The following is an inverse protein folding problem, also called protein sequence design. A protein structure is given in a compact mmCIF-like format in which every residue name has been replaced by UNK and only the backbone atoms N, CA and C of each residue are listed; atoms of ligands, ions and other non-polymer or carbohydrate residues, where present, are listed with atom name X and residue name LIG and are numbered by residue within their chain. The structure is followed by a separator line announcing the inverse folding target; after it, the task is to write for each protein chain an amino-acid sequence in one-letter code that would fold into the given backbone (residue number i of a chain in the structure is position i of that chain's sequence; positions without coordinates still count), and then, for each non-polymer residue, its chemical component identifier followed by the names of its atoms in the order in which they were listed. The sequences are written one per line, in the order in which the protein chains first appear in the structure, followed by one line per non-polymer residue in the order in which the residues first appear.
data_IF_387187151496
#
_entry.id   IF_387187151496
#
_cell.length_a   1.000
_cell.length_b   1.000
_cell.length_c   1.000
_cell.angle_alpha   90.00
_cell.angle_beta   90.00
_cell.angle_gamma   90.00
#
_symmetry.space_group_name_H-M   'P 1'
#
loop_
_entity.id
_entity.type
_entity.pdbx_description
1 polymer ?
#
# COMPACT_ATOMS: atom_id res chain seq x y z
N UNK A 1 -47.89 32.03 -10.15
CA UNK A 1 -46.29 33.25 -10.45
C UNK A 1 -45.66 32.43 -9.49
N UNK A 2 -45.60 32.74 -8.05
CA UNK A 2 -44.41 32.32 -7.66
C UNK A 2 -43.91 31.09 -7.17
N UNK A 3 -44.54 30.58 -7.69
CA UNK A 3 -44.66 28.28 -7.49
C UNK A 3 -43.83 28.36 -9.01
N UNK A 4 -44.21 29.25 -10.16
CA UNK A 4 -43.03 28.98 -11.67
C UNK A 4 -41.74 29.36 -11.41
N UNK A 5 -41.83 30.78 -11.14
CA UNK A 5 -40.69 30.97 -11.15
C UNK A 5 -39.56 29.93 -10.16
N UNK A 6 -40.11 29.78 -8.94
CA UNK A 6 -39.09 28.73 -8.38
C UNK A 6 -38.86 27.51 -8.89
N UNK A 7 -39.74 26.98 -9.88
CA UNK A 7 -39.50 25.73 -10.97
C UNK A 7 -39.03 25.73 -11.73
N UNK A 8 -38.99 27.20 -12.59
CA UNK A 8 -38.10 27.30 -14.21
C UNK A 8 -36.42 27.50 -13.08
N UNK A 9 -36.18 28.68 -12.13
CA UNK A 9 -35.10 28.59 -11.34
C UNK A 9 -34.78 27.13 -11.18
N UNK A 10 -35.52 26.28 -10.77
CA UNK A 10 -34.95 24.84 -10.52
C UNK A 10 -34.25 23.98 -11.49
N UNK A 11 -35.20 24.21 -12.43
CA UNK A 11 -34.95 23.57 -13.92
C UNK A 11 -33.25 24.45 -14.33
N UNK A 12 -32.76 25.49 -14.40
CA UNK A 12 -31.84 26.28 -14.40
C UNK A 12 -31.07 25.55 -13.87
N UNK A 13 -31.36 25.66 -12.44
CA UNK A 13 -29.88 25.20 -11.69
C UNK A 13 -29.77 23.78 -11.68
N UNK A 14 -30.57 22.66 -12.26
CA UNK A 14 -30.59 21.36 -12.48
C UNK A 14 -29.42 21.54 -13.83
N UNK A 15 -29.86 22.39 -14.93
CA UNK A 15 -28.71 22.13 -16.01
C UNK A 15 -27.87 22.90 -15.90
N UNK A 16 -27.41 23.71 -15.03
CA UNK A 16 -26.00 24.40 -14.81
C UNK A 16 -25.46 23.45 -14.19
N UNK A 17 -25.69 22.62 -12.99
CA UNK A 17 -25.35 21.47 -12.59
C UNK A 17 -24.95 20.45 -13.50
N UNK A 18 -25.59 19.90 -14.02
CA UNK A 18 -25.56 18.92 -15.49
C UNK A 18 -24.18 19.69 -15.99
N UNK A 19 -23.89 21.04 -16.39
CA UNK A 19 -22.91 21.34 -17.47
C UNK A 19 -21.54 21.63 -16.51
N UNK A 20 -21.62 21.73 -15.32
CA UNK A 20 -20.80 21.72 -14.15
C UNK A 20 -20.27 20.67 -13.87
N UNK A 21 -20.79 19.39 -14.47
CA UNK A 21 -21.10 18.08 -13.89
C UNK A 21 -20.11 17.38 -15.07
N UNK A 22 -20.58 17.38 -16.24
CA UNK A 22 -20.28 17.29 -17.37
C UNK A 22 -18.53 17.25 -17.56
N UNK A 23 -18.41 19.21 -17.59
CA UNK A 23 -17.02 19.32 -18.07
C UNK A 23 -15.78 18.86 -16.52
N UNK A 24 -16.10 18.45 -16.15
CA UNK A 24 -15.19 17.89 -14.84
C UNK A 24 -15.20 16.19 -14.92
N UNK A 25 -16.08 15.63 -15.70
CA UNK A 25 -16.12 14.01 -15.74
C UNK A 25 -15.14 13.48 -17.20
N UNK A 26 -14.66 14.65 -17.59
CA UNK A 26 -13.30 14.09 -18.74
C UNK A 26 -12.27 14.43 -17.94
N UNK A 27 -12.07 15.52 -16.82
CA UNK A 27 -10.89 15.53 -16.09
C UNK A 27 -10.79 14.46 -15.19
N UNK A 28 -11.84 13.87 -14.54
CA UNK A 28 -11.50 12.79 -13.27
C UNK A 28 -11.67 10.93 -14.09
N UNK A 29 -12.11 11.12 -15.52
CA UNK A 29 -11.63 9.77 -16.35
C UNK A 29 -10.01 9.75 -16.29
N UNK A 30 -9.95 11.19 -16.54
CA UNK A 30 -8.19 10.56 -17.16
C UNK A 30 -7.25 10.51 -15.59
N UNK A 31 -7.78 11.27 -14.51
CA UNK A 31 -7.19 11.63 -13.41
C UNK A 31 -7.48 10.01 -12.81
N UNK A 32 -8.49 9.23 -12.56
CA UNK A 32 -8.67 8.25 -12.61
C UNK A 32 -8.25 6.91 -12.85
N UNK A 33 -7.71 7.15 -14.57
CA UNK A 33 -6.79 6.48 -15.38
C UNK A 33 -5.64 6.65 -14.97
N UNK A 34 -4.58 7.53 -14.59
CA UNK A 34 -3.65 7.78 -14.22
C UNK A 34 -3.03 7.59 -12.70
N UNK A 35 -4.50 7.34 -12.10
CA UNK A 35 -4.37 7.29 -10.09
C UNK A 35 -4.46 5.30 -10.32
N UNK A 36 -4.79 4.81 -11.50
CA UNK A 36 -4.80 2.93 -11.56
C UNK A 36 -3.46 2.90 -12.14
N UNK A 37 -3.23 3.11 -13.41
CA UNK A 37 -1.99 3.05 -14.14
C UNK A 37 -0.42 3.19 -12.81
N UNK A 38 -0.39 4.72 -12.46
CA UNK A 38 0.56 4.64 -11.57
C UNK A 38 0.03 3.64 -10.00
N UNK A 39 -0.47 3.21 -9.64
CA UNK A 39 -1.22 2.35 -8.28
C UNK A 39 -0.30 1.00 -9.10
N UNK A 40 -0.60 0.53 -10.54
CA UNK A 40 -0.51 -0.51 -10.57
C UNK A 40 1.23 -0.85 -10.87
N UNK A 41 1.03 0.47 -11.79
CA UNK A 41 2.91 0.38 -11.70
C UNK A 41 4.17 0.54 -10.50
N UNK A 42 3.25 0.87 -8.94
CA UNK A 42 4.10 1.26 -8.01
C UNK A 42 3.97 0.18 -7.31
N UNK A 43 2.84 -0.77 -7.59
CA UNK A 43 2.41 -2.41 -6.96
C UNK A 43 3.41 -3.44 -7.85
N UNK A 44 3.60 -3.26 -8.92
CA UNK A 44 4.37 -4.00 -10.13
C UNK A 44 5.64 -3.55 -9.56
N UNK A 45 6.45 -2.06 -9.20
CA UNK A 45 7.78 -2.09 -8.57
C UNK A 45 7.70 -2.70 -7.27
N UNK A 46 6.90 -2.34 -6.56
CA UNK A 46 7.14 -2.94 -4.77
C UNK A 46 7.45 -4.66 -5.08
N UNK A 47 6.35 -5.75 -5.97
CA UNK A 47 6.66 -6.89 -6.20
C UNK A 47 7.84 -7.37 -6.70
N UNK A 48 8.46 -6.61 -7.61
CA UNK A 48 9.46 -6.78 -8.51
C UNK A 48 10.79 -6.90 -7.43
N UNK A 49 10.60 -5.67 -6.55
CA UNK A 49 11.64 -5.08 -5.57
C UNK A 49 11.89 -6.43 -4.53
N UNK A 50 10.36 -6.74 -4.11
CA UNK A 50 10.29 -7.74 -2.61
C UNK A 50 10.76 -8.91 -3.27
N UNK A 51 10.67 -9.48 -4.50
CA UNK A 51 10.91 -10.62 -5.47
C UNK A 51 12.58 -10.80 -5.08
N UNK A 52 13.02 -9.44 -5.85
CA UNK A 52 14.34 -9.24 -5.09
C UNK A 52 15.16 -9.67 -3.84
N UNK A 53 14.18 -8.82 -3.27
CA UNK A 53 14.76 -9.19 -1.50
C UNK A 53 14.72 -10.49 -1.49
N UNK A 54 13.77 -11.44 -1.46
CA UNK A 54 13.78 -12.80 -1.28
C UNK A 54 15.00 -13.48 -1.43
N UNK A 55 15.06 -13.41 -2.73
CA UNK A 55 16.25 -14.12 -3.43
C UNK A 55 17.29 -13.92 -2.69
N UNK A 56 17.72 -12.79 -2.67
CA UNK A 56 18.89 -12.67 -1.64
C UNK A 56 18.84 -13.12 -0.40
N UNK A 57 17.75 -12.74 0.27
CA UNK A 57 17.94 -13.18 1.63
C UNK A 57 18.12 -14.64 1.77
N UNK A 58 17.29 -14.98 0.71
CA UNK A 58 17.61 -16.90 0.73
C UNK A 58 18.72 -16.88 0.53
N UNK A 59 19.66 -16.21 -0.20
CA UNK A 59 21.09 -16.71 -0.26
C UNK A 59 21.95 -16.78 0.92
N UNK A 60 21.78 -15.02 2.01
CA UNK A 60 22.33 -14.87 2.57
C UNK A 60 21.92 -16.36 3.52
N UNK A 61 20.95 -16.40 3.86
CA UNK A 61 20.14 -17.59 4.60
C UNK A 61 21.43 -18.85 4.53
N UNK A 62 21.33 -19.10 2.91
CA UNK A 62 21.84 -20.49 2.72
C UNK A 62 23.66 -20.56 3.53
N UNK A 63 23.83 -19.51 2.75
CA UNK A 63 25.24 -18.87 3.09
C UNK A 63 25.65 -18.62 4.84
N UNK A 64 24.83 -18.25 5.66
CA UNK A 64 25.33 -18.27 7.12
C UNK A 64 24.51 -19.91 7.57
N UNK A 65 23.87 -20.61 7.06
CA UNK A 65 23.94 -21.85 7.78
C UNK A 65 25.34 -22.87 6.94
N UNK A 66 26.05 -22.57 6.22
CA UNK A 66 26.66 -23.31 5.68
C UNK A 66 27.93 -22.81 6.55
N UNK A 67 28.21 -21.58 7.02
CA UNK A 67 28.85 -21.13 7.72
C UNK A 67 29.32 -21.19 9.08
N UNK A 68 27.81 -21.09 9.79
CA UNK A 68 27.73 -22.07 11.31
C UNK A 68 28.01 -23.50 11.01
N UNK A 69 27.37 -24.15 10.07
CA UNK A 69 27.47 -25.75 9.80
C UNK A 69 28.95 -25.85 9.71
N UNK A 70 29.59 -25.15 8.73
CA UNK A 70 31.42 -25.89 8.91
C UNK A 70 32.10 -25.66 10.58
N UNK A 71 31.66 -24.29 11.48
CA UNK A 71 32.53 -24.38 12.56
C UNK A 71 31.24 -24.90 13.50
N UNK A 72 29.68 -25.63 13.21
CA UNK A 72 29.89 -27.10 14.47
C UNK A 72 30.31 -28.04 13.78
N UNK A 73 30.94 -28.11 12.70
CA UNK A 73 31.44 -29.69 12.12
C UNK A 73 30.06 -30.32 11.85
N UNK A 74 28.84 -29.70 11.60
CA UNK A 74 27.01 -30.08 11.48
C UNK A 74 26.62 -29.49 10.43
N UNK A 75 26.43 -29.50 9.70
CA UNK A 75 25.08 -29.05 8.51
C UNK A 75 23.88 -28.80 9.49
N UNK A 76 23.32 -30.06 10.17
CA UNK A 76 22.08 -29.69 10.59
C UNK A 76 21.99 -28.75 11.86
N UNK A 77 22.80 -28.58 12.29
CA UNK A 77 23.46 -27.48 13.79
C UNK A 77 23.05 -26.02 13.42
N UNK A 78 24.25 -25.74 12.16
CA UNK A 78 23.93 -24.55 11.10
C UNK A 78 22.76 -24.13 10.92
N UNK A 79 21.91 -25.09 9.99
CA UNK A 79 20.21 -24.70 9.92
C UNK A 79 19.66 -24.50 11.03
N UNK A 80 19.79 -25.10 11.89
CA UNK A 80 18.72 -24.92 13.28
C UNK A 80 19.14 -23.54 13.96
N UNK A 81 20.68 -23.40 14.16
CA UNK A 81 20.65 -22.02 14.85
C UNK A 81 20.69 -20.94 13.53
N UNK A 82 20.76 -21.26 12.07
CA UNK A 82 19.76 -19.81 11.31
C UNK A 82 18.30 -19.70 11.80
N UNK A 83 17.04 -20.87 11.81
CA UNK A 83 16.46 -20.95 11.87
C UNK A 83 15.62 -20.19 13.20
N UNK A 84 16.24 -20.46 13.95
CA UNK A 84 16.64 -19.43 15.87
C UNK A 84 16.81 -18.47 15.64
N UNK A 85 17.34 -18.03 14.69
CA UNK A 85 17.46 -16.28 13.99
C UNK A 85 16.37 -15.98 13.87
N UNK A 86 15.95 -16.84 13.02
CA UNK A 86 15.15 -16.00 12.52
C UNK A 86 13.46 -15.95 13.39
N UNK A 87 13.33 -17.33 13.84
CA UNK A 87 12.19 -17.23 15.01
C UNK A 87 12.54 -16.16 16.07
N UNK A 88 13.64 -15.50 16.55
CA UNK A 88 13.95 -14.19 17.28
C UNK A 88 13.24 -13.24 16.42
N UNK A 89 13.93 -13.38 15.32
CA UNK A 89 13.85 -12.03 14.43
C UNK A 89 12.40 -12.05 14.20
N UNK A 90 11.39 -12.57 14.01
CA UNK A 90 9.89 -12.77 13.84
C UNK A 90 9.26 -12.32 14.86
N UNK A 91 10.00 -12.68 16.28
CA UNK A 91 9.47 -12.28 17.33
C UNK A 91 9.48 -10.81 17.64
N UNK A 92 10.40 -10.71 17.38
CA UNK A 92 10.84 -8.72 17.18
C UNK A 92 10.06 -8.06 16.38
N UNK A 93 10.27 -8.71 14.96
CA UNK A 93 9.23 -7.65 14.27
C UNK A 93 7.51 -7.80 14.94
N UNK A 94 7.22 -8.84 15.25
CA UNK A 94 5.69 -9.04 15.73
C UNK A 94 5.60 -7.98 16.73
N UNK A 95 6.22 -7.75 17.82
CA UNK A 95 6.60 -6.71 18.81
C UNK A 95 6.28 -5.33 18.29
N UNK A 96 7.07 -4.80 17.24
CA UNK A 96 7.01 -3.77 16.39
C UNK A 96 6.24 -3.48 15.19
N UNK A 97 5.59 -4.60 14.98
CA UNK A 97 4.46 -4.02 13.74
C UNK A 97 3.78 -3.38 14.40
N UNK A 98 2.94 -3.53 15.49
CA UNK A 98 2.12 -2.86 15.92
C UNK A 98 2.39 -0.79 16.38
N UNK A 99 3.72 -0.82 16.33
CA UNK A 99 4.50 0.31 16.35
C UNK A 99 4.47 1.23 14.97
N UNK A 100 5.27 0.14 14.30
CA UNK A 100 5.80 0.79 13.10
C UNK A 100 4.59 0.67 11.88
N UNK A 101 3.77 -0.07 11.69
CA UNK A 101 2.87 -0.47 10.77
C UNK A 101 1.40 0.72 10.95
N UNK A 102 0.71 0.49 12.69
CA UNK A 102 0.04 0.61 12.29
C UNK A 102 -0.40 2.31 12.40
N UNK A 103 0.19 2.82 13.56
CA UNK A 103 0.74 4.61 13.07
C UNK A 103 0.83 5.15 12.46
N UNK A 104 1.68 5.14 11.07
CA UNK A 104 1.35 5.85 9.83
C UNK A 104 0.65 5.53 8.67
N UNK A 105 0.26 4.00 9.03
CA UNK A 105 -0.89 3.11 7.98
C UNK A 105 -2.24 3.90 9.15
N UNK A 106 -2.74 3.95 9.71
CA UNK A 106 -3.86 4.56 10.40
C UNK A 106 -3.85 6.46 10.09
N UNK A 107 -2.47 6.52 10.38
CA UNK A 107 -2.51 8.21 10.69
C UNK A 107 -2.85 8.55 8.48
N UNK A 108 -2.12 7.95 7.84
CA UNK A 108 -2.36 8.05 6.38
C UNK A 108 -3.68 7.94 5.80
N UNK A 109 -4.13 6.60 6.24
CA UNK A 109 -5.64 6.57 5.66
C UNK A 109 -6.54 7.49 6.37
N UNK A 110 -6.71 7.85 7.69
CA UNK A 110 -7.70 8.80 8.31
C UNK A 110 -7.23 10.16 7.51
N UNK A 111 -5.96 11.08 7.29
CA UNK A 111 -5.84 11.42 6.65
C UNK A 111 -6.17 11.84 4.81
N UNK A 112 -6.39 10.48 4.44
CA UNK A 112 -7.05 10.69 2.42
C UNK A 112 -8.51 10.33 3.25
N UNK A 113 -9.07 10.17 4.37
CA UNK A 113 -10.53 9.69 3.98
C UNK A 113 -10.86 11.17 4.45
N UNK A 114 -10.55 12.05 5.85
CA UNK A 114 -11.21 12.44 6.10
C UNK A 114 -10.67 13.86 5.49
N UNK A 115 -9.77 14.29 4.82
CA UNK A 115 -9.85 15.42 3.52
C UNK A 115 -10.31 15.59 2.15
N UNK A 116 -11.34 14.64 2.63
CA UNK A 116 -12.58 14.18 1.54
C UNK A 116 -13.70 15.08 1.73
N UNK A 117 -14.24 15.50 3.32
CA UNK A 117 -14.80 16.13 4.04
C UNK A 117 -14.75 17.28 4.59
N UNK A 118 -13.61 17.85 4.27
CA UNK A 118 -13.49 19.30 4.14
C UNK A 118 -13.22 20.51 2.96
#
# INVERSE_FOLDING_TARGET
MAFEEIKENAEDLKNEAKRLIDANLKYYKLWGFKLLMKSTAMMLKLFLLATMLVIVTLFFSIALALAFGYWFDNFALGFLAVGFIYLIMAIVIYKVQDKIVEGPLIATFSKMLFKKYE
#
